data_IF_541419749868
#
_entry.id   IF_541419749868
#
_cell.length_a   1.000
_cell.length_b   1.000
_cell.length_c   1.000
_cell.angle_alpha   90.00
_cell.angle_beta   90.00
_cell.angle_gamma   90.00
#
_symmetry.space_group_name_H-M   'P 1'
#
loop_
_entity.id
_entity.type
_entity.pdbx_description
1 polymer ?
#
# COMPACT_ATOMS: atom_id res chain seq x y z
N UNK A 1 44.05 29.47 -67.48
CA UNK A 1 42.66 29.88 -66.29
C UNK A 1 42.66 28.90 -65.18
N UNK A 2 42.83 29.49 -64.02
CA UNK A 2 43.13 28.47 -62.92
C UNK A 2 41.81 28.69 -62.34
N UNK A 3 41.50 27.19 -62.57
CA UNK A 3 39.67 26.62 -61.57
C UNK A 3 40.25 26.91 -59.53
N UNK A 4 40.20 27.76 -59.27
CA UNK A 4 39.72 27.98 -58.03
C UNK A 4 38.87 27.32 -57.20
N UNK A 5 39.36 25.44 -56.88
CA UNK A 5 38.10 25.20 -55.53
C UNK A 5 38.52 26.32 -54.81
N UNK A 6 37.16 26.22 -54.66
CA UNK A 6 35.90 27.10 -53.71
C UNK A 6 35.68 26.11 -52.42
N UNK A 7 36.36 26.16 -51.01
CA UNK A 7 36.01 24.97 -49.88
C UNK A 7 34.59 25.03 -49.53
N UNK A 8 34.24 23.73 -49.68
CA UNK A 8 32.77 23.15 -49.77
C UNK A 8 32.33 22.74 -48.17
N UNK A 9 32.25 24.00 -47.63
CA UNK A 9 31.83 23.92 -46.23
C UNK A 9 30.07 23.75 -46.48
N UNK A 10 29.20 22.46 -46.16
CA UNK A 10 28.10 22.52 -45.54
C UNK A 10 27.81 23.13 -44.55
N UNK A 11 26.95 23.96 -44.29
CA UNK A 11 25.99 24.82 -43.38
C UNK A 11 24.94 23.99 -42.43
N UNK A 12 25.49 23.56 -41.27
CA UNK A 12 24.66 23.15 -40.10
C UNK A 12 23.34 24.29 -39.79
N UNK A 13 21.92 24.05 -39.99
CA UNK A 13 21.26 25.28 -39.38
C UNK A 13 21.13 24.11 -37.76
N UNK A 14 21.23 24.81 -36.48
CA UNK A 14 20.91 24.03 -35.53
C UNK A 14 19.72 23.62 -34.99
N UNK A 15 19.26 22.84 -34.97
CA UNK A 15 17.94 22.58 -35.12
C UNK A 15 16.84 21.51 -36.16
N UNK A 16 17.97 21.77 -37.22
CA UNK A 16 17.16 20.61 -38.15
C UNK A 16 18.39 19.57 -38.18
N UNK A 17 18.06 18.06 -38.52
CA UNK A 17 18.55 16.82 -38.86
C UNK A 17 19.24 16.53 -40.34
N UNK A 18 18.85 17.32 -41.48
CA UNK A 18 19.08 17.38 -42.72
C UNK A 18 20.67 18.38 -42.82
N UNK A 19 21.32 17.83 -44.22
CA UNK A 19 22.29 18.78 -44.42
C UNK A 19 22.14 19.32 -45.90
N UNK A 20 22.01 20.97 -45.84
CA UNK A 20 21.08 21.22 -47.35
C UNK A 20 22.48 21.96 -47.87
N UNK A 21 22.24 21.54 -49.44
CA UNK A 21 23.91 21.51 -50.96
C UNK A 21 23.52 23.30 -50.84
N UNK A 22 24.63 23.80 -51.22
CA UNK A 22 24.53 25.52 -51.54
C UNK A 22 23.53 25.61 -52.78
N UNK A 23 22.97 24.73 -53.27
CA UNK A 23 21.90 25.42 -54.69
C UNK A 23 20.45 25.09 -54.05
N UNK A 24 20.46 24.90 -53.05
CA UNK A 24 19.01 24.11 -52.84
C UNK A 24 18.64 25.18 -51.78
N UNK A 25 18.84 26.24 -51.40
CA UNK A 25 18.80 27.30 -50.46
C UNK A 25 18.04 28.31 -50.18
N UNK A 26 17.31 28.49 -51.69
CA UNK A 26 16.09 29.67 -52.13
C UNK A 26 14.72 29.58 -51.74
N UNK A 27 14.55 28.09 -51.30
CA UNK A 27 12.92 27.76 -51.44
C UNK A 27 12.37 27.06 -50.13
N UNK A 28 12.87 26.16 -50.00
CA UNK A 28 12.63 24.71 -49.30
C UNK A 28 12.79 24.46 -48.10
N UNK A 29 12.90 25.81 -47.22
CA UNK A 29 12.26 25.68 -45.57
C UNK A 29 10.83 26.05 -45.05
N UNK A 30 10.15 26.74 -46.15
CA UNK A 30 8.41 27.35 -45.97
C UNK A 30 7.81 25.99 -45.37
N UNK A 31 8.31 25.24 -45.53
CA UNK A 31 6.93 23.92 -45.04
C UNK A 31 7.56 23.17 -43.73
N UNK A 32 9.02 23.59 -43.04
CA UNK A 32 9.34 22.66 -41.79
C UNK A 32 9.85 24.10 -40.17
N UNK A 33 9.92 24.81 -40.91
CA UNK A 33 10.92 26.12 -39.68
C UNK A 33 9.94 27.24 -39.77
N UNK A 34 9.72 27.49 -40.76
CA UNK A 34 9.10 29.22 -41.16
C UNK A 34 10.67 30.41 -40.89
N UNK A 35 11.58 29.63 -41.51
CA UNK A 35 12.54 30.76 -41.23
C UNK A 35 13.20 30.97 -42.41
N UNK A 36 13.95 32.25 -42.89
CA UNK A 36 14.41 32.67 -43.67
C UNK A 36 16.13 32.56 -44.22
N UNK A 37 16.96 32.26 -44.82
CA UNK A 37 18.60 32.27 -44.94
C UNK A 37 18.88 33.63 -46.00
N UNK A 38 19.52 34.53 -45.11
CA UNK A 38 19.68 35.73 -45.57
C UNK A 38 21.37 35.69 -46.23
N UNK A 39 21.95 34.29 -46.41
CA UNK A 39 23.53 34.08 -46.24
C UNK A 39 24.24 34.83 -46.00
N UNK A 40 23.89 35.44 -44.47
CA UNK A 40 25.15 35.21 -43.06
C UNK A 40 24.60 34.12 -42.13
N UNK A 41 25.49 33.32 -41.80
CA UNK A 41 25.53 32.36 -41.07
C UNK A 41 24.88 32.54 -39.36
N UNK A 42 23.44 32.92 -39.89
CA UNK A 42 22.57 32.94 -38.52
C UNK A 42 21.15 33.26 -39.53
N UNK A 43 20.19 32.47 -39.31
CA UNK A 43 18.40 32.55 -39.43
C UNK A 43 17.85 33.48 -38.64
N UNK A 44 17.06 34.10 -38.75
CA UNK A 44 16.35 34.70 -38.56
C UNK A 44 14.86 34.54 -38.37
N UNK A 45 13.62 34.54 -37.68
CA UNK A 45 12.51 34.90 -38.06
C UNK A 45 11.95 36.25 -38.64
N UNK A 46 11.41 36.46 -39.93
CA UNK A 46 11.29 37.42 -40.22
C UNK A 46 9.31 37.77 -39.32
N UNK A 47 9.45 38.94 -38.98
CA UNK A 47 7.56 39.03 -38.89
C UNK A 47 7.44 39.16 -40.43
N UNK A 48 5.45 38.90 -40.17
CA UNK A 48 5.08 39.39 -41.52
C UNK A 48 5.00 40.55 -42.26
N UNK A 49 5.43 41.74 -41.82
CA UNK A 49 5.71 42.93 -42.17
C UNK A 49 6.80 42.47 -42.81
N UNK A 50 8.00 42.36 -42.11
CA UNK A 50 9.08 42.04 -43.12
C UNK A 50 9.26 41.18 -44.31
N UNK A 51 7.92 40.23 -44.20
CA UNK A 51 8.07 39.35 -45.37
C UNK A 51 7.54 40.68 -46.64
N UNK A 52 6.35 41.01 -46.61
CA UNK A 52 6.20 41.70 -47.03
C UNK A 52 7.00 43.36 -48.29
N UNK A 53 7.94 43.13 -47.12
CA UNK A 53 8.88 44.42 -47.79
C UNK A 53 9.90 43.86 -48.29
N UNK A 54 10.07 42.37 -48.42
CA UNK A 54 10.98 41.49 -49.54
C UNK A 54 10.35 40.86 -50.74
N UNK A 55 9.02 41.17 -50.55
CA UNK A 55 8.00 40.72 -51.39
C UNK A 55 8.02 41.96 -53.09
N UNK A 56 7.56 42.89 -51.72
CA UNK A 56 7.52 44.45 -52.80
C UNK A 56 9.04 44.80 -53.26
N UNK A 57 9.76 44.24 -53.51
CA UNK A 57 11.41 44.47 -53.65
C UNK A 57 11.43 43.79 -55.06
N UNK A 58 10.68 44.36 -55.94
CA UNK A 58 10.69 43.69 -57.60
C UNK A 58 11.92 42.92 -57.77
N UNK A 59 11.66 41.91 -57.64
CA UNK A 59 13.09 40.79 -58.87
C UNK A 59 12.78 41.21 -59.70
N UNK A 60 14.31 41.59 -60.56
CA UNK A 60 14.52 41.96 -61.96
C UNK A 60 14.37 41.31 -62.83
N UNK A 61 14.10 39.99 -62.59
CA UNK A 61 14.08 38.50 -63.91
C UNK A 61 12.43 37.74 -63.44
N UNK A 62 11.31 38.02 -62.74
CA UNK A 62 10.33 38.08 -62.90
C UNK A 62 9.77 38.76 -64.36
N UNK A 63 10.15 37.82 -65.32
CA UNK A 63 9.30 38.64 -66.69
C UNK A 63 7.73 38.60 -66.72
N UNK A 64 6.96 39.94 -66.77
CA UNK A 64 5.59 40.21 -66.74
C UNK A 64 4.75 39.45 -67.66
N UNK A 65 4.88 37.73 -67.87
CA UNK A 65 4.11 37.07 -68.66
C UNK A 65 3.86 36.04 -68.28
N UNK A 66 3.47 35.89 -66.71
CA UNK A 66 2.73 34.38 -66.43
C UNK A 66 1.21 34.71 -66.71
N UNK A 67 1.05 34.51 -68.09
CA UNK A 67 -0.52 34.31 -68.82
C UNK A 67 -1.11 33.27 -67.59
N UNK A 68 -1.53 33.37 -66.80
CA UNK A 68 -2.56 32.79 -65.86
C UNK A 68 -3.16 31.89 -67.35
N UNK A 69 -3.13 31.00 -68.02
CA UNK A 69 -4.13 30.25 -68.36
C UNK A 69 -5.35 29.84 -67.86
N UNK A 70 -6.30 30.13 -67.81
CA UNK A 70 -7.44 29.58 -67.26
C UNK A 70 -7.85 28.47 -68.45
N UNK A 71 -6.78 26.99 -68.15
CA UNK A 71 -7.20 26.21 -68.41
C UNK A 71 -8.34 25.65 -67.35
N UNK A 72 -9.65 25.89 -67.38
CA UNK A 72 -10.70 25.67 -67.07
C UNK A 72 -10.46 24.03 -66.99
N UNK A 73 -9.75 22.75 -66.29
CA UNK A 73 -10.13 21.63 -66.35
C UNK A 73 -11.33 21.22 -66.33
N UNK A 74 -11.92 20.65 -67.82
CA UNK A 74 -13.38 19.77 -67.28
C UNK A 74 -12.95 18.41 -66.77
N UNK A 75 -13.38 18.58 -64.99
CA UNK A 75 -13.16 16.94 -64.37
C UNK A 75 -14.42 16.17 -64.79
N UNK A 76 -13.41 15.30 -65.46
CA UNK A 76 -14.49 14.27 -65.95
C UNK A 76 -15.96 13.95 -64.93
N UNK A 77 -16.68 13.29 -65.19
CA UNK A 77 -17.91 12.79 -65.01
C UNK A 77 -17.75 11.58 -63.80
N UNK A 78 -16.89 10.61 -64.23
CA UNK A 78 -15.73 9.63 -63.66
C UNK A 78 -15.08 9.94 -62.60
N UNK A 79 -14.28 11.15 -62.83
CA UNK A 79 -13.63 11.36 -61.52
C UNK A 79 -14.28 11.95 -60.56
N UNK A 80 -15.44 12.65 -60.67
CA UNK A 80 -16.44 13.17 -59.66
C UNK A 80 -17.05 12.01 -58.84
N UNK A 81 -17.62 11.17 -59.58
CA UNK A 81 -18.09 9.81 -58.97
C UNK A 81 -17.12 9.10 -57.91
N UNK A 82 -16.29 8.85 -58.78
CA UNK A 82 -14.41 8.26 -57.64
C UNK A 82 -14.63 9.08 -56.34
N UNK A 83 -14.94 10.23 -56.33
CA UNK A 83 -14.64 11.23 -55.20
C UNK A 83 -15.59 11.62 -54.33
N UNK A 84 -17.04 11.29 -54.76
CA UNK A 84 -18.08 11.32 -54.33
C UNK A 84 -18.17 9.40 -53.42
N UNK A 85 -17.87 8.48 -54.18
CA UNK A 85 -17.67 7.49 -53.53
C UNK A 85 -16.63 7.35 -51.91
N UNK A 86 -15.56 7.71 -52.71
CA UNK A 86 -14.67 8.11 -51.18
C UNK A 86 -14.98 8.71 -50.18
N UNK A 87 -15.80 9.65 -50.26
CA UNK A 87 -16.05 10.17 -49.28
C UNK A 87 -17.22 9.93 -48.44
N UNK A 88 -18.72 8.77 -49.22
CA UNK A 88 -18.61 8.24 -48.67
C UNK A 88 -18.16 6.90 -47.50
N UNK A 89 -17.47 6.53 -48.01
CA UNK A 89 -16.65 5.16 -47.68
C UNK A 89 -16.08 5.77 -46.61
N UNK A 90 -15.52 7.32 -46.78
CA UNK A 90 -14.67 8.26 -45.04
C UNK A 90 -15.78 8.42 -44.22
N UNK A 91 -17.41 8.91 -44.65
CA UNK A 91 -18.37 9.11 -43.72
C UNK A 91 -18.41 8.05 -42.74
N UNK A 92 -18.73 6.63 -43.78
CA UNK A 92 -19.45 5.68 -43.02
C UNK A 92 -18.18 4.95 -41.74
N UNK A 93 -16.89 5.10 -42.42
CA UNK A 93 -15.62 5.01 -41.10
C UNK A 93 -15.52 6.07 -40.32
N UNK A 94 -15.83 7.03 -40.34
CA UNK A 94 -15.99 8.20 -39.06
C UNK A 94 -17.24 7.76 -38.28
N UNK A 95 -18.42 7.76 -38.47
CA UNK A 95 -19.32 7.29 -37.67
C UNK A 95 -19.14 6.01 -36.89
N UNK A 96 -18.35 4.72 -37.54
CA UNK A 96 -17.81 4.08 -36.69
C UNK A 96 -16.81 3.93 -35.65
N UNK A 97 -15.72 5.03 -36.19
CA UNK A 97 -14.79 5.65 -35.21
C UNK A 97 -15.87 6.01 -33.88
N UNK A 98 -16.83 7.09 -33.86
CA UNK A 98 -17.23 8.05 -33.09
C UNK A 98 -18.50 7.04 -32.54
N UNK A 99 -19.12 6.26 -33.18
CA UNK A 99 -19.80 4.51 -32.14
C UNK A 99 -18.87 3.64 -31.03
N UNK A 100 -18.09 3.77 -31.74
CA UNK A 100 -16.92 2.94 -30.95
C UNK A 100 -16.06 4.04 -29.85
N UNK A 101 -15.88 5.26 -29.85
CA UNK A 101 -15.46 5.81 -29.30
C UNK A 101 -16.47 6.00 -27.90
N UNK A 102 -17.72 6.30 -28.44
CA UNK A 102 -19.05 6.51 -27.68
C UNK A 102 -19.23 5.43 -26.45
N UNK A 103 -19.02 4.33 -27.20
CA UNK A 103 -18.88 2.75 -26.56
C UNK A 103 -17.67 2.69 -25.17
N UNK A 104 -16.18 2.98 -25.87
CA UNK A 104 -15.32 3.46 -24.80
C UNK A 104 -15.64 4.06 -23.63
N UNK A 105 -15.79 5.31 -24.38
CA UNK A 105 -16.12 6.30 -22.93
C UNK A 105 -17.42 5.35 -21.64
N UNK A 106 -18.25 5.40 -22.42
CA UNK A 106 -19.69 4.90 -21.75
C UNK A 106 -18.86 3.11 -20.70
N UNK A 107 -18.19 2.83 -21.21
CA UNK A 107 -17.11 1.59 -20.41
C UNK A 107 -16.16 1.79 -19.26
N UNK A 108 -15.28 3.35 -20.13
CA UNK A 108 -14.88 3.81 -18.94
C UNK A 108 -15.46 4.43 -17.52
N UNK A 109 -16.69 5.12 -17.84
CA UNK A 109 -17.25 5.51 -16.70
C UNK A 109 -17.47 4.36 -16.10
N UNK A 110 -17.84 3.25 -16.37
CA UNK A 110 -18.76 2.29 -15.62
C UNK A 110 -17.33 1.53 -15.09
N UNK A 111 -16.70 1.68 -15.11
CA UNK A 111 -14.71 0.79 -14.67
C UNK A 111 -14.67 2.23 -13.57
N UNK A 112 -14.99 3.39 -13.69
CA UNK A 112 -14.12 4.43 -12.86
C UNK A 112 -15.50 4.49 -11.42
N UNK A 113 -16.72 4.27 -11.83
CA UNK A 113 -18.12 3.93 -10.57
C UNK A 113 -17.35 2.35 -9.96
N UNK A 114 -17.20 1.48 -10.75
CA UNK A 114 -16.82 0.41 -9.68
C UNK A 114 -15.14 0.15 -9.03
N UNK A 115 -14.02 1.05 -9.40
CA UNK A 115 -13.42 1.49 -8.73
C UNK A 115 -13.37 2.14 -7.67
N UNK A 116 -14.49 2.81 -7.61
CA UNK A 116 -15.05 4.15 -6.75
C UNK A 116 -15.70 2.98 -5.54
N UNK A 117 -16.47 2.48 -6.10
CA UNK A 117 -17.04 1.48 -5.13
C UNK A 117 -16.34 0.30 -4.28
N UNK A 118 -15.26 -0.06 -4.66
CA UNK A 118 -13.94 -1.15 -4.62
C UNK A 118 -13.17 -0.46 -3.34
N UNK A 119 -13.00 0.96 -3.63
CA UNK A 119 -12.79 1.82 -3.03
C UNK A 119 -13.02 2.29 -1.03
N UNK A 120 -14.55 2.20 -1.50
CA UNK A 120 -15.23 2.80 -0.47
C UNK A 120 -15.44 1.14 0.34
N UNK A 121 -15.36 -0.29 -0.49
CA UNK A 121 -15.69 -1.18 0.29
C UNK A 121 -14.17 -1.66 1.06
N UNK A 122 -12.75 -1.38 0.26
CA UNK A 122 -11.81 -1.50 1.09
C UNK A 122 -11.71 -0.79 2.51
N UNK A 123 -12.26 0.42 2.24
CA UNK A 123 -12.06 1.26 3.62
C UNK A 123 -12.99 0.68 4.39
N UNK A 124 -14.06 0.33 4.14
CA UNK A 124 -15.22 -0.48 5.11
C UNK A 124 -14.11 -1.43 6.00
N UNK A 125 -13.96 -2.50 5.08
CA UNK A 125 -12.57 -3.44 5.71
C UNK A 125 -11.78 -3.04 6.29
N UNK A 126 -11.19 -2.37 6.21
CA UNK A 126 -10.26 -1.52 6.98
C UNK A 126 -10.23 -1.23 8.04
N UNK A 127 -12.08 -0.46 8.17
CA UNK A 127 -12.16 0.13 9.72
C UNK A 127 -12.92 -1.09 10.50
N UNK A 128 -13.07 -1.95 10.08
CA UNK A 128 -13.66 -3.47 10.64
C UNK A 128 -12.57 -4.49 11.12
N UNK A 129 -11.49 -4.48 10.61
CA UNK A 129 -10.36 -4.87 10.70
C UNK A 129 -9.42 -4.42 12.15
N UNK A 130 -9.55 -2.65 12.26
CA UNK A 130 -8.93 -2.13 13.03
C UNK A 130 -9.73 -2.27 14.15
N UNK A 131 -11.29 -2.51 14.17
CA UNK A 131 -11.95 -2.86 15.52
C UNK A 131 -12.09 -3.88 16.28
N UNK A 132 -11.87 -4.62 15.37
CA UNK A 132 -11.61 -6.61 15.81
C UNK A 132 -10.38 -6.71 16.50
N UNK A 133 -9.11 -5.97 15.62
CA UNK A 133 -8.19 -6.12 16.71
C UNK A 133 -8.42 -4.57 18.15
N UNK A 134 -8.95 -4.19 17.97
CA UNK A 134 -8.93 -3.51 19.53
C UNK A 134 -9.85 -4.17 20.11
N UNK A 135 -11.31 -4.98 20.18
CA UNK A 135 -11.78 -6.51 20.38
C UNK A 135 -11.17 -7.41 20.81
N UNK A 136 -10.04 -7.64 20.50
CA UNK A 136 -9.28 -8.56 20.74
C UNK A 136 -8.11 -8.55 21.05
N UNK A 137 -7.54 -6.96 21.46
CA UNK A 137 -6.46 -6.78 23.02
C UNK A 137 -6.91 -6.64 23.97
N UNK A 138 -8.76 -5.95 24.03
CA UNK A 138 -9.14 -6.34 25.14
C UNK A 138 -9.63 -7.45 25.38
N UNK A 139 -9.54 -8.57 24.90
CA UNK A 139 -9.73 -9.82 25.58
C UNK A 139 -8.70 -10.42 25.91
N UNK A 140 -7.75 -10.51 25.22
CA UNK A 140 -6.31 -10.42 25.69
C UNK A 140 -5.91 -9.70 26.89
N UNK A 141 -6.32 -8.65 27.36
CA UNK A 141 -6.23 -8.10 28.46
C UNK A 141 -7.08 -8.83 30.12
N UNK A 142 -8.09 -8.51 29.38
CA UNK A 142 -9.39 -9.35 30.05
C UNK A 142 -8.94 -11.05 30.55
N UNK A 143 -8.55 -11.83 29.61
CA UNK A 143 -7.80 -13.28 30.05
C UNK A 143 -7.03 -13.28 30.97
N UNK A 144 -5.81 -12.43 30.39
CA UNK A 144 -4.59 -11.80 31.07
C UNK A 144 -4.83 -11.55 32.58
N UNK A 145 -5.66 -10.79 33.00
CA UNK A 145 -6.32 -10.19 34.48
C UNK A 145 -7.58 -11.47 34.87
N UNK A 146 -7.90 -12.39 34.69
CA UNK A 146 -8.29 -13.52 35.15
C UNK A 146 -7.29 -14.33 35.49
N UNK A 147 -6.98 -14.61 34.16
CA UNK A 147 -5.44 -15.45 34.93
C UNK A 147 -4.63 -15.18 35.72
N UNK A 148 -3.98 -13.95 36.30
CA UNK A 148 -3.73 -13.80 37.32
C UNK A 148 -4.24 -13.40 38.25
N UNK A 149 -5.81 -12.89 38.52
CA UNK A 149 -6.82 -13.21 39.51
C UNK A 149 -6.71 -14.78 40.12
N UNK A 150 -6.97 -15.72 38.68
CA UNK A 150 -7.32 -16.70 39.41
C UNK A 150 -5.17 -17.49 39.68
N UNK A 151 -4.41 -16.81 39.48
CA UNK A 151 -3.09 -17.45 40.12
C UNK A 151 -2.62 -16.47 41.44
N UNK A 152 -3.37 -15.65 41.43
CA UNK A 152 -3.52 -14.67 42.77
C UNK A 152 -4.02 -15.75 44.22
N UNK A 153 -5.34 -16.28 43.56
CA UNK A 153 -5.64 -17.54 44.38
C UNK A 153 -5.15 -18.94 45.20
N UNK A 154 -4.29 -19.05 44.57
CA UNK A 154 -3.46 -20.17 44.72
C UNK A 154 -2.18 -19.67 45.80
N UNK A 155 -1.98 -21.10 46.17
CA UNK A 155 -0.60 -21.35 47.04
C UNK A 155 -0.19 -22.49 47.02
N UNK A 156 1.42 -22.61 46.70
CA UNK A 156 1.29 -23.87 46.42
C UNK A 156 2.39 -23.88 47.84
N UNK A 157 2.35 -25.48 48.59
CA UNK A 157 2.86 -25.73 49.70
C UNK A 157 3.85 -26.99 49.44
N UNK A 158 5.15 -26.76 49.51
CA UNK A 158 6.33 -27.79 49.44
C UNK A 158 6.81 -28.31 50.96
N UNK A 159 7.12 -29.68 50.84
CA UNK A 159 8.18 -30.27 52.38
C UNK A 159 6.91 -31.02 52.62
N UNK A 160 5.48 -31.81 51.94
CA UNK A 160 4.68 -32.82 52.18
C UNK A 160 5.14 -33.53 52.50
N UNK A 161 4.61 -35.06 53.16
CA UNK A 161 5.01 -36.15 53.13
C UNK A 161 4.59 -37.00 51.61
N UNK A 162 5.39 -37.90 51.18
CA UNK A 162 4.74 -38.75 50.20
C UNK A 162 3.58 -39.37 50.21
N UNK A 163 3.11 -39.91 51.67
CA UNK A 163 1.98 -40.54 51.79
C UNK A 163 0.71 -39.90 51.62
N UNK A 164 0.90 -38.27 51.77
CA UNK A 164 0.01 -37.45 51.75
C UNK A 164 -0.82 -37.23 50.11
N UNK A 165 -0.12 -37.77 48.98
CA UNK A 165 -0.07 -37.76 47.76
C UNK A 165 -0.85 -38.28 47.04
N UNK A 166 -1.52 -39.59 47.40
CA UNK A 166 -2.59 -40.68 47.63
C UNK A 166 -4.20 -40.13 47.06
N UNK A 167 -4.41 -39.32 48.10
CA UNK A 167 -6.19 -39.05 48.24
C UNK A 167 -5.87 -37.71 48.59
N UNK A 168 -7.36 -36.93 47.92
CA UNK A 168 -7.40 -35.54 47.80
C UNK A 168 -8.03 -35.16 49.12
N UNK A 169 -8.64 -36.06 50.19
CA UNK A 169 -8.82 -36.02 51.57
C UNK A 169 -7.75 -36.03 52.33
N UNK A 170 -6.60 -36.54 52.27
CA UNK A 170 -5.47 -36.54 53.42
C UNK A 170 -4.88 -35.43 52.56
N UNK A 171 -4.59 -34.85 51.50
CA UNK A 171 -4.36 -33.25 50.95
C UNK A 171 -4.97 -32.21 51.82
N UNK A 172 -6.54 -32.53 51.90
CA UNK A 172 -7.14 -31.18 52.55
C UNK A 172 -7.27 -30.94 54.25
N UNK A 173 -6.99 -32.41 54.98
CA UNK A 173 -6.47 -32.50 55.72
C UNK A 173 -5.06 -31.65 56.31
N UNK A 174 -4.39 -32.03 55.58
CA UNK A 174 -2.84 -31.26 56.16
C UNK A 174 -3.10 -29.97 55.88
N UNK A 175 -3.66 -29.06 54.92
CA UNK A 175 -4.01 -27.70 54.62
C UNK A 175 -4.64 -27.18 55.98
N UNK A 176 -5.84 -27.83 56.20
CA UNK A 176 -6.52 -27.73 57.41
C UNK A 176 -5.48 -27.65 58.98
N UNK A 177 -4.89 -28.83 59.08
CA UNK A 177 -3.78 -28.47 60.41
C UNK A 177 -2.58 -27.84 60.25
N UNK A 178 -2.08 -27.36 59.03
CA UNK A 178 -1.17 -26.07 58.43
C UNK A 178 -1.95 -24.50 59.40
N UNK A 179 -3.35 -24.67 59.02
CA UNK A 179 -4.20 -23.26 58.98
C UNK A 179 -4.25 -23.17 60.52
N UNK A 180 -4.67 -24.76 61.14
CA UNK A 180 -4.88 -24.66 62.67
C UNK A 180 -4.24 -24.04 63.77
N UNK A 181 -2.62 -24.32 62.81
CA UNK A 181 -1.37 -23.70 63.44
C UNK A 181 -0.85 -22.62 63.19
N UNK A 182 -1.51 -22.04 62.29
CA UNK A 182 -1.54 -20.40 62.02
C UNK A 182 -2.44 -19.79 62.72
N UNK A 183 -3.19 -20.25 63.28
CA UNK A 183 -4.41 -19.64 63.92
C UNK A 183 -5.66 -19.09 62.95
N UNK A 184 -5.69 -19.70 61.84
CA UNK A 184 -6.53 -19.33 60.74
C UNK A 184 -7.73 -20.63 60.78
N UNK A 185 -9.03 -19.75 61.09
CA UNK A 185 -10.30 -21.04 60.58
C UNK A 185 -10.50 -20.82 59.06
N UNK A 186 -10.75 -22.09 58.88
CA UNK A 186 -10.57 -22.77 57.59
C UNK A 186 -11.46 -23.49 56.97
N UNK A 187 -11.82 -23.73 56.16
CA UNK A 187 -13.47 -25.08 56.22
C UNK A 187 -13.18 -25.94 54.98
N UNK A 188 -13.23 -27.10 54.54
CA UNK A 188 -12.52 -27.67 53.27
C UNK A 188 -13.55 -27.29 51.99
N UNK A 189 -14.47 -26.31 52.16
CA UNK A 189 -15.26 -25.56 51.28
C UNK A 189 -14.51 -24.37 50.71
N UNK A 190 -13.52 -23.66 51.10
CA UNK A 190 -13.13 -22.70 50.99
C UNK A 190 -11.68 -22.98 50.09
N UNK A 191 -10.90 -24.27 49.83
CA UNK A 191 -9.86 -23.87 49.24
C UNK A 191 -10.41 -25.95 48.60
N UNK A 192 -9.53 -26.02 47.12
CA UNK A 192 -9.70 -27.18 46.64
C UNK A 192 -7.47 -27.40 46.46
N UNK A 193 -7.97 -29.01 47.23
CA UNK A 193 -6.32 -29.09 46.65
C UNK A 193 -6.30 -30.38 45.41
N UNK A 194 -5.04 -29.74 44.50
CA UNK A 194 -4.41 -30.85 43.58
C UNK A 194 -2.77 -30.94 44.00
N UNK A 195 -2.49 -32.38 43.61
CA UNK A 195 -1.13 -32.47 43.63
C UNK A 195 -0.49 -31.71 42.08
N UNK A 196 0.65 -31.61 42.33
CA UNK A 196 1.36 -30.86 41.13
C UNK A 196 2.86 -32.47 40.73
N UNK A 197 1.78 -32.08 39.44
CA UNK A 197 2.36 -34.15 38.73
C UNK A 197 3.64 -34.15 38.01
N UNK A 198 4.19 -32.76 37.90
CA UNK A 198 5.66 -32.36 37.28
C UNK A 198 6.74 -32.35 37.83
N UNK A 199 7.00 -32.28 39.25
CA UNK A 199 8.15 -31.85 39.91
C UNK A 199 8.07 -33.19 40.66
N UNK A 200 9.19 -34.13 40.62
CA UNK A 200 9.54 -34.66 41.83
C UNK A 200 10.10 -34.19 43.40
N UNK A 201 9.54 -32.43 43.09
CA UNK A 201 9.66 -32.43 44.76
C UNK A 201 7.94 -32.18 44.69
N UNK A 202 8.05 -32.27 46.03
CA UNK A 202 6.82 -33.23 47.37
C UNK A 202 5.70 -31.86 47.06
N UNK A 203 5.00 -31.52 46.40
CA UNK A 203 3.76 -29.50 46.59
C UNK A 203 2.51 -30.23 46.16
N UNK A 204 2.26 -29.56 46.60
CA UNK A 204 0.66 -29.32 46.92
C UNK A 204 0.20 -27.79 46.28
N UNK A 205 -0.71 -28.11 45.18
CA UNK A 205 -1.09 -26.90 44.83
C UNK A 205 -2.84 -26.80 45.45
N UNK A 206 -2.90 -25.34 46.42
CA UNK A 206 -3.73 -25.04 47.39
C UNK A 206 -4.42 -23.73 46.44
N UNK A 207 -6.00 -24.25 46.12
CA UNK A 207 -6.66 -23.43 45.15
C UNK A 207 -7.87 -22.67 46.23
N UNK A 208 -7.77 -21.16 46.72
CA UNK A 208 -8.57 -20.90 47.44
C UNK A 208 -10.03 -19.92 46.99
N UNK A 209 -10.51 -20.46 46.98
CA UNK A 209 -11.94 -19.94 46.75
C UNK A 209 -12.48 -18.26 46.92
N UNK A 210 -11.58 -17.90 48.47
CA UNK A 210 -11.99 -16.38 49.04
C UNK A 210 -9.98 -16.44 48.78
N UNK A 211 -9.54 -15.30 48.14
CA UNK A 211 -8.56 -14.89 47.95
C UNK A 211 -8.02 -13.75 49.91
N UNK A 212 -8.85 -13.60 50.42
CA UNK A 212 -8.42 -13.10 51.75
C UNK A 212 -8.54 -14.00 52.37
N UNK A 213 -8.83 -15.32 52.58
CA UNK A 213 -7.99 -16.14 53.17
C UNK A 213 -6.49 -16.96 52.76
N UNK A 214 -6.51 -16.74 51.67
CA UNK A 214 -5.45 -16.91 51.47
C UNK A 214 -3.62 -16.00 51.71
N UNK A 215 -4.27 -14.88 51.51
CA UNK A 215 -3.64 -13.45 52.18
C UNK A 215 -3.32 -13.86 53.49
N UNK A 216 -4.40 -14.31 54.44
CA UNK A 216 -4.41 -14.57 56.25
C UNK A 216 -3.43 -15.70 56.26
N UNK A 217 -3.46 -15.88 55.58
CA UNK A 217 -2.21 -17.27 55.33
C UNK A 217 -0.86 -16.86 55.14
N UNK A 218 -0.79 -16.27 53.87
CA UNK A 218 0.42 -15.60 53.93
C UNK A 218 1.16 -14.54 54.28
N UNK A 219 0.36 -13.73 55.44
CA UNK A 219 0.81 -13.19 56.84
C UNK A 219 1.43 -13.25 57.85
N UNK A 220 -0.23 -14.55 58.00
CA UNK A 220 0.67 -15.31 59.61
C UNK A 220 1.53 -16.29 59.11
N UNK A 221 1.79 -16.68 57.88
CA UNK A 221 3.52 -17.47 57.72
C UNK A 221 4.30 -16.79 57.99
N UNK A 222 4.44 -15.72 58.03
CA UNK A 222 5.83 -14.42 58.01
C UNK A 222 5.68 -14.29 59.54
N UNK A 223 4.78 -14.73 60.35
CA UNK A 223 4.94 -14.97 61.33
C UNK A 223 5.47 -15.55 62.46
N UNK A 224 5.01 -16.78 62.18
CA UNK A 224 4.60 -18.11 62.64
C UNK A 224 5.68 -19.24 61.92
N UNK A 225 6.67 -19.46 62.67
CA UNK A 225 7.92 -20.79 62.21
C UNK A 225 6.82 -22.09 62.47
N UNK A 226 6.61 -22.69 61.15
CA UNK A 226 6.03 -24.49 61.56
C UNK A 226 7.19 -24.85 60.95
N UNK A 227 6.93 -25.93 62.79
CA UNK A 227 7.70 -26.99 62.94
C UNK A 227 7.53 -28.18 61.84
N UNK A 228 8.14 -28.51 61.34
CA UNK A 228 7.41 -30.23 60.25
C UNK A 228 7.16 -31.09 61.04
N UNK A 229 7.70 -31.03 61.74
CA UNK A 229 7.65 -32.26 62.91
C UNK A 229 6.43 -32.25 63.81
N UNK A 230 5.56 -31.45 63.93
CA UNK A 230 4.14 -31.46 64.53
C UNK A 230 3.20 -31.56 63.60
N UNK A 231 3.17 -31.26 62.09
CA UNK A 231 2.18 -31.38 61.14
C UNK A 231 2.50 -32.39 60.51
N UNK A 232 3.12 -33.11 61.18
CA UNK A 232 3.90 -34.48 60.38
C UNK A 232 4.51 -34.40 58.65
N UNK A 233 5.19 -33.46 58.48
CA UNK A 233 5.48 -32.88 57.45
C UNK A 233 7.48 -33.61 57.46
N UNK A 234 7.93 -34.00 56.15
CA UNK A 234 9.27 -34.51 56.06
C UNK A 234 10.26 -33.17 56.14
N UNK A 235 10.03 -32.01 55.37
CA UNK A 235 11.03 -31.30 55.35
C UNK A 235 10.18 -29.38 55.51
N UNK A 236 11.22 -28.49 55.54
CA UNK A 236 10.51 -26.94 56.27
C UNK A 236 9.76 -26.74 55.09
N UNK A 237 8.62 -26.26 55.26
CA UNK A 237 7.73 -25.79 54.82
C UNK A 237 8.02 -24.54 54.17
N UNK A 238 7.86 -24.33 53.17
CA UNK A 238 7.29 -23.49 52.08
C UNK A 238 6.31 -22.87 51.74
N UNK A 239 5.65 -21.78 51.47
CA UNK A 239 4.76 -21.07 50.61
C UNK A 239 5.33 -20.34 49.35
N UNK A 240 5.07 -20.51 48.64
CA UNK A 240 5.13 -20.05 46.73
C UNK A 240 4.08 -19.58 46.28
#
# INVERSE_FOLDING_TARGET
MVKKNLPTSAIKCKGCKHTLGKSSVRVQCTGVCNQWYHGTTKCTLLDEKSLNSVISKKIPWVSEECYVSEESDEISEDEEEEEQQENKSMESKIDKILSQNNLILKKLQEIRRENDQLKDELNGFKRETQEIRKELNTLKMEMEQSKQKNLKSNIVVTGTPVTLHTDIKTLNSAVMKIAGKLNININGKDFVCSKIEKDTSKQIKVKFHNSEKKDEIMEAKKKVLLNTHEIGFEEKIRFI
#
